data_IF_469848581924
#
_entry.id   IF_469848581924
#
_cell.length_a   1.000
_cell.length_b   1.000
_cell.length_c   1.000
_cell.angle_alpha   90.00
_cell.angle_beta   90.00
_cell.angle_gamma   90.00
#
_symmetry.space_group_name_H-M   'P 1'
#
loop_
_entity.id
_entity.type
_entity.pdbx_description
1 polymer ?
#
# COMPACT_ATOMS: atom_id res chain seq x y z
N UNK A 1 40.85 -10.94 -14.31
CA UNK A 1 39.48 -9.99 -14.09
C UNK A 1 39.86 -8.33 -14.64
N UNK A 2 38.64 -8.56 -15.40
CA UNK A 2 39.17 -7.03 -15.71
C UNK A 2 37.98 -6.21 -15.24
N UNK A 3 38.17 -4.83 -15.48
CA UNK A 3 37.29 -3.78 -14.51
C UNK A 3 35.58 -3.29 -15.40
N UNK A 4 36.21 -4.37 -17.03
CA UNK A 4 35.10 -3.95 -17.49
C UNK A 4 34.20 -5.45 -17.25
N UNK A 5 34.59 -6.30 -17.26
CA UNK A 5 34.31 -7.67 -16.65
C UNK A 5 33.32 -7.72 -15.23
N UNK A 6 34.06 -6.96 -14.28
CA UNK A 6 33.19 -6.16 -12.78
C UNK A 6 31.98 -5.73 -13.29
N UNK A 7 31.81 -4.38 -13.92
CA UNK A 7 30.58 -4.20 -14.77
C UNK A 7 29.70 -4.68 -14.91
N UNK A 8 30.30 -5.92 -16.02
CA UNK A 8 29.14 -6.92 -16.58
C UNK A 8 28.32 -7.64 -15.67
N UNK A 9 29.79 -8.18 -14.74
CA UNK A 9 28.98 -8.97 -13.60
C UNK A 9 28.08 -8.47 -12.83
N UNK A 10 27.75 -7.18 -12.50
CA UNK A 10 27.27 -6.61 -11.80
C UNK A 10 25.96 -6.50 -12.78
N UNK A 11 26.26 -6.50 -13.93
CA UNK A 11 24.87 -5.93 -14.56
C UNK A 11 23.84 -7.16 -15.27
N UNK A 12 24.73 -8.22 -15.47
CA UNK A 12 23.70 -9.58 -15.45
C UNK A 12 23.21 -9.88 -14.12
N UNK A 13 24.09 -9.51 -12.38
CA UNK A 13 23.33 -10.10 -11.90
C UNK A 13 21.63 -9.01 -11.52
N UNK A 14 21.62 -7.76 -12.05
CA UNK A 14 20.07 -7.18 -11.70
C UNK A 14 19.36 -7.28 -13.17
N UNK A 15 19.96 -7.41 -14.34
CA UNK A 15 19.55 -7.49 -15.61
C UNK A 15 18.81 -8.90 -15.48
N UNK A 16 19.33 -10.05 -15.32
CA UNK A 16 19.29 -11.51 -15.58
C UNK A 16 18.82 -12.56 -14.57
N UNK A 17 18.88 -11.77 -13.08
CA UNK A 17 18.50 -12.82 -12.14
C UNK A 17 17.26 -11.37 -10.95
N UNK A 18 17.68 -10.48 -10.30
CA UNK A 18 16.92 -9.47 -9.27
C UNK A 18 15.87 -8.80 -10.31
N UNK A 19 16.00 -8.63 -11.81
CA UNK A 19 14.43 -7.65 -12.45
C UNK A 19 13.72 -8.54 -13.07
N UNK A 20 14.10 -9.97 -13.08
CA UNK A 20 13.08 -11.38 -13.71
C UNK A 20 11.26 -10.74 -13.12
N UNK A 21 11.20 -10.64 -11.60
CA UNK A 21 10.06 -10.17 -11.34
C UNK A 21 8.95 -8.77 -12.35
N UNK A 22 10.30 -7.56 -12.19
CA UNK A 22 10.12 -6.58 -12.87
C UNK A 22 9.49 -7.15 -14.59
N UNK A 23 10.27 -7.13 -15.16
CA UNK A 23 10.25 -7.62 -16.66
C UNK A 23 9.00 -8.97 -17.08
N UNK A 24 8.52 -9.57 -15.58
CA UNK A 24 6.94 -10.36 -15.92
C UNK A 24 6.24 -9.04 -15.16
N UNK A 25 5.86 -8.25 -14.60
CA UNK A 25 5.34 -6.92 -14.35
C UNK A 25 4.82 -6.47 -15.67
N UNK A 26 5.87 -5.75 -16.39
CA UNK A 26 5.74 -5.16 -17.33
C UNK A 26 5.40 -5.95 -18.39
N UNK A 27 5.28 -7.33 -18.61
CA UNK A 27 4.70 -7.78 -19.55
C UNK A 27 2.87 -8.04 -19.13
N UNK A 28 3.26 -8.25 -17.85
CA UNK A 28 1.76 -8.37 -17.60
C UNK A 28 0.93 -7.68 -17.61
N UNK A 29 1.40 -6.03 -17.94
CA UNK A 29 0.70 -4.80 -17.55
C UNK A 29 0.29 -4.56 -19.02
N UNK A 30 0.32 -5.19 -19.96
CA UNK A 30 0.16 -5.20 -21.51
C UNK A 30 -0.86 -5.91 -21.86
N UNK A 31 -1.14 -7.35 -21.10
CA UNK A 31 -2.16 -8.02 -20.95
C UNK A 31 -2.94 -8.07 -20.08
N UNK A 32 -2.89 -7.03 -18.94
CA UNK A 32 -3.99 -6.61 -18.13
C UNK A 32 -3.63 -5.86 -17.01
N UNK A 33 -4.40 -4.36 -17.40
CA UNK A 33 -3.52 -3.21 -16.32
C UNK A 33 -3.81 -3.14 -14.65
N UNK A 34 -5.05 -4.11 -14.68
CA UNK A 34 -5.59 -4.27 -13.60
C UNK A 34 -4.83 -5.06 -12.27
N UNK A 35 -4.28 -6.10 -13.30
CA UNK A 35 -3.39 -7.45 -12.25
C UNK A 35 -1.58 -6.92 -12.01
N UNK A 36 -1.68 -6.03 -12.87
CA UNK A 36 0.11 -5.55 -12.78
C UNK A 36 0.17 -4.79 -11.72
N UNK A 37 -1.25 -3.75 -11.15
CA UNK A 37 -1.49 -2.88 -10.19
C UNK A 37 -2.07 -3.78 -9.50
N UNK A 38 -1.89 -4.69 -9.17
CA UNK A 38 -2.91 -5.56 -8.27
C UNK A 38 -2.48 -5.20 -6.58
N UNK A 39 -0.94 -5.43 -6.64
CA UNK A 39 -0.13 -4.57 -4.81
C UNK A 39 -0.64 -3.48 -4.97
N UNK A 40 -1.00 -2.33 -5.80
CA UNK A 40 -1.67 -0.80 -5.81
C UNK A 40 -2.92 -1.42 -4.91
N UNK A 41 -3.54 -1.90 -5.46
CA UNK A 41 -5.28 -2.26 -5.43
C UNK A 41 -5.42 -2.87 -3.44
N UNK A 42 -4.37 -3.69 -3.20
CA UNK A 42 -4.58 -4.03 -2.00
C UNK A 42 -4.53 -2.94 -0.87
N UNK A 43 -2.80 -2.35 -1.11
CA UNK A 43 -2.86 -1.16 -0.18
C UNK A 43 -3.90 -0.25 -0.43
N UNK A 44 -4.69 0.04 -1.54
CA UNK A 44 -5.22 0.59 -1.30
C UNK A 44 -6.51 0.03 -0.40
N UNK A 45 -7.40 -0.90 -0.89
CA UNK A 45 -7.99 -1.53 -0.04
C UNK A 45 -7.83 -1.47 1.58
N UNK A 46 -6.45 -2.31 2.15
CA UNK A 46 -5.78 -2.33 3.37
C UNK A 46 -5.96 -0.83 3.89
N UNK A 47 -5.25 0.20 3.53
CA UNK A 47 -5.65 1.57 3.61
C UNK A 47 -7.48 2.31 4.34
N UNK A 48 -8.36 1.82 3.05
CA UNK A 48 -9.44 2.22 2.89
C UNK A 48 -9.94 1.65 4.38
N UNK A 49 -9.63 0.47 4.51
CA UNK A 49 -10.59 -0.49 6.05
C UNK A 49 -10.33 0.17 6.76
N UNK A 50 -8.55 0.52 6.86
CA UNK A 50 -8.09 1.17 8.06
C UNK A 50 -8.83 2.75 8.59
N UNK A 51 -9.21 3.02 7.40
CA UNK A 51 -10.14 4.47 7.40
C UNK A 51 -10.94 4.69 8.36
N UNK A 52 -12.11 3.55 7.43
CA UNK A 52 -13.15 3.05 7.88
C UNK A 52 -13.49 3.27 9.17
N UNK A 53 -12.04 1.97 9.70
CA UNK A 53 -12.08 1.72 11.25
C UNK A 53 -12.20 2.92 11.94
N UNK A 54 -11.11 3.80 11.62
CA UNK A 54 -10.97 5.12 12.39
C UNK A 54 -11.83 6.03 12.61
N UNK A 55 -12.89 6.57 11.55
CA UNK A 55 -13.94 6.65 11.46
C UNK A 55 -14.93 6.66 12.47
N UNK A 56 -15.16 5.26 12.84
CA UNK A 56 -16.24 4.27 13.73
C UNK A 56 -15.61 4.83 14.91
N UNK A 57 -14.13 4.52 14.97
CA UNK A 57 -14.20 4.75 16.82
C UNK A 57 -14.00 6.33 16.84
N UNK A 58 -14.28 7.63 15.84
CA UNK A 58 -14.06 8.88 15.81
C UNK A 58 -15.27 9.24 16.36
N UNK A 59 -16.87 8.30 15.52
CA UNK A 59 -17.79 8.64 16.04
C UNK A 59 -18.41 7.92 17.33
N UNK A 60 -17.42 6.81 17.71
CA UNK A 60 -17.74 6.32 18.46
C UNK A 60 -17.42 7.36 20.25
N UNK A 61 -16.78 7.79 19.87
CA UNK A 61 -15.46 8.59 20.79
C UNK A 61 -16.76 9.68 21.14
N UNK A 62 -17.19 10.73 19.85
CA UNK A 62 -17.85 11.66 19.82
C UNK A 62 -18.92 11.43 20.67
N UNK A 63 -20.03 10.31 20.48
CA UNK A 63 -21.13 9.68 20.90
C UNK A 63 -20.88 10.16 22.37
N UNK A 64 -19.93 9.05 23.17
CA UNK A 64 -20.07 9.12 24.42
C UNK A 64 -19.24 10.24 25.52
N UNK A 65 -18.89 11.38 24.42
CA UNK A 65 -18.80 12.84 25.29
C UNK A 65 -20.39 13.03 25.18
N UNK A 66 -21.11 13.64 24.05
CA UNK A 66 -22.01 13.67 24.64
C UNK A 66 -23.07 13.06 25.77
N UNK A 67 -23.07 11.73 25.64
CA UNK A 67 -23.92 11.23 27.24
C UNK A 67 -22.92 11.61 28.17
N UNK A 68 -21.78 12.03 28.49
CA UNK A 68 -21.23 12.31 29.87
C UNK A 68 -21.50 13.66 30.42
N UNK A 69 -21.11 14.86 29.23
CA UNK A 69 -21.32 16.53 29.32
C UNK A 69 -22.51 16.99 29.40
N UNK A 70 -23.86 16.09 29.33
CA UNK A 70 -25.29 16.49 29.92
C UNK A 70 -25.07 17.32 31.26
N UNK A 71 -24.20 18.39 30.92
CA UNK A 71 -24.24 19.50 31.99
C UNK A 71 -25.81 19.16 32.27
N UNK A 72 -26.76 18.77 33.67
CA UNK A 72 -28.07 19.29 33.67
C UNK A 72 -28.58 20.61 33.44
N UNK A 73 -28.89 20.77 32.70
CA UNK A 73 -29.60 22.40 32.13
C UNK A 73 -30.86 22.27 32.75
N UNK A 74 -30.36 21.75 33.96
CA UNK A 74 -31.97 22.23 34.76
C UNK A 74 -31.90 23.36 35.73
N UNK A 75 -32.16 24.40 35.71
CA UNK A 75 -32.05 25.43 36.79
C UNK A 75 -32.70 25.07 38.33
#
# INVERSE_FOLDING_TARGET
MTWKGFWEGIASLFEDFLFIPYDALMKLELDSWWLANIVSWIFLLIGAAAFIYWLGKLRDFNENTEVTYTYDENP
#
